data_IF_761851104235
#
_entry.id   IF_761851104235
#
_cell.length_a   1.000
_cell.length_b   1.000
_cell.length_c   1.000
_cell.angle_alpha   90.00
_cell.angle_beta   90.00
_cell.angle_gamma   90.00
#
_symmetry.space_group_name_H-M   'P 1'
#
loop_
_entity.id
_entity.type
_entity.pdbx_description
1 polymer ?
#
# COMPACT_ATOMS: atom_id res chain seq x y z
N UNK A 1 15.06 -30.98 -52.06
CA UNK A 1 15.66 -32.18 -51.59
C UNK A 1 16.87 -32.24 -51.36
N UNK A 2 17.95 -31.42 -50.22
CA UNK A 2 17.82 -31.93 -49.05
C UNK A 2 19.38 -32.28 -48.93
N UNK A 3 20.49 -31.90 -48.93
CA UNK A 3 21.21 -31.63 -47.11
C UNK A 3 22.79 -32.67 -47.63
N UNK A 4 23.78 -31.96 -47.07
CA UNK A 4 24.16 -31.02 -46.10
C UNK A 4 25.86 -31.21 -45.99
N UNK A 5 26.12 -29.98 -45.66
CA UNK A 5 27.76 -30.31 -44.92
C UNK A 5 27.98 -30.34 -43.75
N UNK A 6 29.06 -30.99 -43.14
CA UNK A 6 29.28 -30.99 -41.55
C UNK A 6 30.43 -30.36 -41.47
N UNK A 7 31.04 -28.80 -41.56
CA UNK A 7 31.21 -28.38 -40.42
C UNK A 7 32.82 -28.95 -39.37
N UNK A 8 33.35 -27.32 -39.23
CA UNK A 8 34.23 -27.24 -38.92
C UNK A 8 33.89 -26.76 -37.01
N UNK A 9 35.61 -26.94 -35.80
CA UNK A 9 35.57 -27.51 -34.66
C UNK A 9 34.63 -26.65 -34.04
N UNK A 10 34.01 -27.48 -32.74
CA UNK A 10 33.84 -26.96 -32.05
C UNK A 10 34.93 -26.50 -31.11
N UNK A 11 35.16 -25.12 -31.20
CA UNK A 11 35.65 -24.45 -30.26
C UNK A 11 35.73 -24.79 -28.27
N UNK A 12 37.06 -24.97 -27.83
CA UNK A 12 37.47 -24.75 -26.93
C UNK A 12 36.79 -23.64 -25.92
N UNK A 13 35.92 -24.20 -24.99
CA UNK A 13 34.71 -23.30 -24.14
C UNK A 13 36.13 -22.93 -23.07
N UNK A 14 36.23 -21.47 -22.57
CA UNK A 14 37.29 -21.29 -21.82
C UNK A 14 36.63 -21.27 -19.87
N UNK A 15 37.43 -22.50 -19.78
CA UNK A 15 36.90 -22.85 -18.11
C UNK A 15 37.11 -21.01 -17.23
N UNK A 16 35.88 -20.49 -16.82
CA UNK A 16 35.94 -19.48 -15.69
C UNK A 16 36.24 -20.17 -14.62
N UNK A 17 37.75 -20.05 -14.47
CA UNK A 17 37.95 -20.07 -12.87
C UNK A 17 37.04 -18.46 -11.95
N UNK A 18 36.27 -18.73 -11.19
CA UNK A 18 35.80 -17.58 -10.18
C UNK A 18 36.42 -16.57 -8.81
N UNK A 19 37.62 -16.04 -10.40
CA UNK A 19 38.68 -15.20 -9.51
C UNK A 19 37.88 -14.15 -9.04
N UNK A 20 37.88 -13.79 -7.25
CA UNK A 20 37.16 -12.30 -7.10
C UNK A 20 37.43 -11.63 -7.96
N UNK A 21 36.71 -10.59 -8.05
CA UNK A 21 36.77 -9.18 -8.89
C UNK A 21 37.33 -8.52 -8.07
N UNK A 22 38.50 -7.53 -8.81
CA UNK A 22 39.39 -6.79 -8.12
C UNK A 22 38.64 -5.51 -7.57
N UNK A 23 38.66 -5.45 -6.37
CA UNK A 23 38.27 -4.04 -5.41
C UNK A 23 39.49 -2.99 -5.39
N UNK A 24 38.62 -1.86 -5.67
CA UNK A 24 39.66 -0.57 -5.82
C UNK A 24 39.14 0.15 -4.56
N UNK A 25 40.41 0.51 -3.55
CA UNK A 25 40.11 1.63 -2.61
C UNK A 25 39.36 2.96 -2.75
N UNK A 26 38.73 4.16 -2.53
CA UNK A 26 38.54 4.97 -3.20
C UNK A 26 39.53 5.89 -3.02
N UNK A 27 40.42 6.19 -2.60
CA UNK A 27 41.88 6.56 -2.93
C UNK A 27 42.98 6.17 -4.12
N UNK A 28 42.63 4.83 -4.43
CA UNK A 28 43.56 3.84 -5.53
C UNK A 28 42.23 4.50 -6.65
N UNK A 29 41.18 4.62 -6.59
CA UNK A 29 40.30 5.16 -7.92
C UNK A 29 40.50 6.84 -7.98
N UNK A 30 40.83 7.78 -6.95
CA UNK A 30 40.45 8.88 -7.11
C UNK A 30 42.19 8.93 -8.13
N UNK A 31 43.33 8.75 -7.29
CA UNK A 31 44.56 8.53 -8.19
C UNK A 31 44.75 8.18 -9.68
N UNK A 32 43.98 6.95 -9.38
CA UNK A 32 44.05 6.33 -11.27
C UNK A 32 42.71 7.40 -12.19
N UNK A 33 42.03 7.88 -11.17
CA UNK A 33 41.65 8.85 -12.27
C UNK A 33 42.29 10.48 -12.69
N UNK A 34 42.66 10.81 -11.51
CA UNK A 34 43.74 12.07 -11.62
C UNK A 34 44.58 11.52 -12.58
N UNK A 35 45.72 10.53 -12.54
CA UNK A 35 46.57 9.97 -14.02
C UNK A 35 45.38 9.84 -15.23
N UNK A 36 44.08 9.40 -15.23
CA UNK A 36 43.76 9.41 -16.78
C UNK A 36 43.18 10.74 -16.96
N UNK A 37 43.12 11.57 -16.03
CA UNK A 37 42.70 13.38 -16.58
C UNK A 37 43.88 14.26 -17.02
N UNK A 38 45.32 13.63 -16.44
CA UNK A 38 46.49 14.30 -16.75
C UNK A 38 46.91 14.20 -18.14
N UNK A 39 46.58 12.87 -18.45
CA UNK A 39 47.03 12.43 -20.02
C UNK A 39 45.62 13.37 -21.30
N UNK A 40 46.38 13.63 -22.29
CA UNK A 40 45.74 14.20 -23.50
C UNK A 40 44.14 13.14 -23.82
N UNK A 41 43.68 13.97 -24.52
CA UNK A 41 42.73 12.84 -25.14
C UNK A 41 42.73 12.11 -26.37
N UNK A 42 42.68 10.89 -26.54
CA UNK A 42 43.15 10.00 -27.35
C UNK A 42 44.70 9.20 -27.70
N UNK A 43 45.46 9.96 -26.56
CA UNK A 43 46.47 9.45 -26.31
C UNK A 43 46.41 7.67 -25.79
N UNK A 44 47.69 7.17 -26.78
CA UNK A 44 47.41 5.38 -26.46
C UNK A 44 48.07 5.02 -25.04
N UNK A 45 48.67 6.08 -24.46
CA UNK A 45 49.06 5.90 -23.05
C UNK A 45 47.66 5.72 -21.74
N UNK A 46 46.80 6.49 -22.51
CA UNK A 46 45.32 5.91 -21.90
C UNK A 46 44.87 4.52 -21.50
N UNK A 47 45.04 4.07 -22.63
CA UNK A 47 44.59 2.60 -23.39
C UNK A 47 45.82 1.91 -22.27
N UNK A 48 46.95 1.83 -22.58
CA UNK A 48 48.09 1.34 -21.46
C UNK A 48 47.35 1.67 -19.89
N UNK A 49 47.46 2.58 -19.34
CA UNK A 49 46.55 2.81 -18.41
C UNK A 49 45.56 1.86 -17.36
N UNK A 50 44.44 2.05 -18.78
CA UNK A 50 43.39 1.16 -18.34
C UNK A 50 43.89 -0.19 -18.09
N UNK A 51 44.81 -1.09 -19.07
CA UNK A 51 45.11 -2.26 -19.04
C UNK A 51 45.97 -2.95 -18.22
N UNK A 52 46.87 -1.73 -17.52
CA UNK A 52 47.78 -1.91 -16.16
C UNK A 52 46.97 -2.46 -15.11
N UNK A 53 45.79 -1.41 -14.87
CA UNK A 53 44.83 -1.18 -13.17
C UNK A 53 43.57 -2.41 -13.78
N UNK A 54 43.55 -3.20 -14.91
CA UNK A 54 42.51 -3.95 -15.42
C UNK A 54 40.93 -3.55 -15.50
N UNK A 55 41.17 -2.20 -15.91
CA UNK A 55 40.56 -1.54 -15.23
C UNK A 55 39.45 -0.91 -16.75
N UNK A 56 37.80 -0.44 -17.63
CA UNK A 56 37.67 -0.32 -18.49
C UNK A 56 37.32 1.18 -18.51
N UNK A 57 36.76 1.85 -19.81
CA UNK A 57 36.26 2.91 -19.93
C UNK A 57 35.05 3.27 -18.88
N UNK A 58 34.00 2.31 -18.72
CA UNK A 58 32.87 2.28 -18.10
C UNK A 58 32.88 2.43 -16.89
N UNK A 59 34.12 2.06 -16.02
CA UNK A 59 34.65 2.58 -14.78
C UNK A 59 34.98 3.81 -14.15
N UNK A 60 36.01 4.70 -15.36
CA UNK A 60 36.13 6.02 -15.16
C UNK A 60 34.98 6.80 -14.99
N UNK A 61 34.34 6.38 -16.38
CA UNK A 61 33.11 7.49 -16.10
C UNK A 61 32.07 7.20 -15.00
N UNK A 62 32.07 5.90 -14.65
CA UNK A 62 31.58 5.81 -12.88
C UNK A 62 32.15 6.86 -12.05
N UNK A 63 33.20 6.21 -12.14
CA UNK A 63 33.87 7.22 -10.95
C UNK A 63 33.95 8.82 -11.12
N UNK A 64 33.69 9.20 -12.48
CA UNK A 64 33.80 10.80 -12.52
C UNK A 64 32.25 11.23 -11.70
N UNK A 65 31.37 10.46 -12.10
CA UNK A 65 29.88 10.61 -11.47
C UNK A 65 30.21 10.80 -9.92
N UNK A 66 30.97 9.80 -9.66
CA UNK A 66 31.01 9.74 -8.21
C UNK A 66 31.97 10.34 -7.68
N UNK A 67 32.71 11.28 -8.27
CA UNK A 67 33.34 12.48 -7.50
C UNK A 67 32.56 13.80 -7.92
N UNK A 68 32.10 13.82 -8.62
CA UNK A 68 30.87 15.16 -8.54
C UNK A 68 29.79 14.86 -7.90
N UNK A 69 29.59 13.80 -7.40
CA UNK A 69 28.16 13.53 -5.92
C UNK A 69 28.96 14.05 -4.69
N UNK A 70 30.38 13.96 -4.69
CA UNK A 70 31.20 14.38 -3.28
C UNK A 70 31.10 12.17 -2.42
N UNK A 71 30.50 11.62 -2.95
CA UNK A 71 30.63 9.79 -2.78
C UNK A 71 31.94 9.26 -2.59
N UNK A 72 32.93 9.70 -3.81
CA UNK A 72 34.27 9.32 -4.00
C UNK A 72 35.11 9.82 -2.71
N UNK A 73 34.95 10.65 -2.05
CA UNK A 73 35.70 11.79 -1.05
C UNK A 73 34.80 11.27 0.00
N UNK A 74 33.53 10.45 0.41
CA UNK A 74 33.40 10.43 1.46
C UNK A 74 33.00 8.95 1.41
N UNK A 75 33.62 8.14 1.79
CA UNK A 75 33.48 6.63 2.06
C UNK A 75 32.69 6.04 3.50
N UNK A 76 32.07 7.35 3.88
CA UNK A 76 31.11 6.81 4.75
C UNK A 76 29.96 7.11 4.69
N UNK A 77 29.35 7.13 3.17
CA UNK A 77 27.91 6.89 3.18
C UNK A 77 27.34 5.56 2.46
N UNK A 78 27.02 4.33 3.31
CA UNK A 78 26.20 3.36 2.65
C UNK A 78 25.49 3.41 1.37
N UNK A 79 25.76 3.15 0.47
CA UNK A 79 24.96 3.63 -0.81
C UNK A 79 23.50 2.99 -0.89
N UNK A 80 22.66 3.27 -1.12
CA UNK A 80 21.03 3.03 -1.22
C UNK A 80 20.45 2.44 -0.19
N UNK A 81 19.79 3.48 0.38
CA UNK A 81 18.63 3.70 1.21
C UNK A 81 17.99 4.95 0.77
N UNK A 82 16.51 4.91 1.20
CA UNK A 82 15.56 6.52 1.25
C UNK A 82 16.19 6.78 2.44
N UNK A 83 16.80 8.13 2.21
CA UNK A 83 17.72 8.94 3.46
C UNK A 83 16.56 8.94 4.66
N UNK A 84 17.32 8.31 5.92
CA UNK A 84 16.90 8.66 7.02
C UNK A 84 15.90 9.94 7.16
N UNK A 85 14.51 9.62 6.87
CA UNK A 85 13.71 10.76 7.38
C UNK A 85 13.53 11.04 8.74
N UNK A 86 14.51 12.35 8.66
CA UNK A 86 14.28 12.94 9.71
C UNK A 86 12.98 13.37 9.83
N UNK A 87 12.35 12.75 10.70
CA UNK A 87 10.22 12.64 11.18
C UNK A 87 10.38 13.56 12.05
N UNK A 88 10.51 14.85 11.98
CA UNK A 88 10.50 15.87 13.54
C UNK A 88 9.45 15.20 14.40
N UNK A 89 10.07 15.25 15.57
CA UNK A 89 9.65 14.60 17.04
C UNK A 89 7.70 15.11 17.36
N UNK A 90 7.83 16.35 16.84
CA UNK A 90 6.70 17.51 17.28
C UNK A 90 5.64 16.76 15.82
N UNK A 91 6.10 16.30 14.67
CA UNK A 91 5.29 15.76 13.64
C UNK A 91 4.83 13.93 13.74
N UNK A 92 5.88 13.52 14.36
CA UNK A 92 5.02 12.17 15.14
C UNK A 92 4.22 12.37 16.23
N UNK A 93 4.39 13.23 16.94
CA UNK A 93 3.57 13.63 18.24
C UNK A 93 2.06 14.18 17.71
N UNK A 94 1.95 15.19 16.75
CA UNK A 94 1.04 15.79 15.91
C UNK A 94 0.01 14.50 15.08
N UNK A 95 0.92 13.62 14.64
CA UNK A 95 0.23 12.20 14.31
C UNK A 95 -0.31 11.54 14.88
N UNK A 96 0.01 11.29 16.43
CA UNK A 96 -0.51 10.60 17.56
C UNK A 96 -1.29 11.11 18.22
N UNK A 97 -1.29 12.52 18.35
CA UNK A 97 -2.75 13.48 18.91
C UNK A 97 -3.57 13.28 18.10
N UNK A 98 -3.19 13.68 16.88
CA UNK A 98 -4.63 13.14 15.67
C UNK A 98 -5.29 12.49 15.80
N UNK A 99 -4.45 11.18 16.04
CA UNK A 99 -5.25 9.58 15.69
C UNK A 99 -6.16 9.48 17.23
N UNK A 100 -5.50 9.74 18.57
CA UNK A 100 -6.34 9.85 19.27
C UNK A 100 -7.29 10.71 19.60
N UNK A 101 -7.21 12.15 19.12
CA UNK A 101 -8.36 12.92 18.74
C UNK A 101 -9.72 11.91 17.72
N UNK A 102 -9.12 11.99 16.57
CA UNK A 102 -10.26 11.09 15.97
C UNK A 102 -10.77 9.85 16.45
N UNK A 103 -10.21 8.95 16.88
CA UNK A 103 -10.74 7.57 17.68
C UNK A 103 -11.50 8.52 18.84
N UNK A 104 -11.30 9.33 19.79
CA UNK A 104 -11.78 9.43 21.00
C UNK A 104 -13.13 10.39 20.56
N UNK A 105 -13.64 11.25 19.32
CA UNK A 105 -14.12 11.94 18.45
C UNK A 105 -15.23 10.34 18.17
N UNK A 106 -14.64 9.38 17.31
CA UNK A 106 -15.68 8.23 17.23
C UNK A 106 -16.34 7.89 18.77
N UNK A 107 -15.68 7.33 19.15
CA UNK A 107 -15.81 6.90 20.26
C UNK A 107 -16.89 7.97 20.98
N UNK A 108 -16.99 8.98 20.72
CA UNK A 108 -18.34 9.73 21.72
C UNK A 108 -19.25 9.94 20.57
N UNK A 109 -19.61 10.05 18.91
CA UNK A 109 -20.76 9.89 17.78
C UNK A 109 -21.06 8.64 18.44
N UNK A 110 -20.56 7.57 18.46
CA UNK A 110 -20.89 6.38 18.96
C UNK A 110 -22.27 6.04 20.42
N UNK A 111 -21.49 6.85 21.05
CA UNK A 111 -21.91 7.04 22.75
C UNK A 111 -23.27 8.04 22.27
N UNK A 112 -22.90 9.34 21.74
CA UNK A 112 -24.04 9.63 21.74
C UNK A 112 -25.10 9.45 20.30
N UNK A 113 -24.83 8.40 19.70
CA UNK A 113 -26.15 7.64 18.99
C UNK A 113 -26.94 6.75 19.41
N UNK A 114 -26.03 6.11 20.72
CA UNK A 114 -27.13 5.09 21.35
C UNK A 114 -27.88 6.10 22.46
N UNK A 115 -27.44 7.31 22.84
CA UNK A 115 -28.11 8.17 23.89
C UNK A 115 -29.45 8.58 23.06
N UNK A 116 -29.13 8.74 21.66
CA UNK A 116 -30.55 9.36 20.89
C UNK A 116 -31.20 8.52 20.49
N UNK A 117 -31.19 7.11 20.32
CA UNK A 117 -32.02 6.66 20.21
C UNK A 117 -32.51 5.70 21.47
N UNK A 118 -32.03 5.53 22.58
CA UNK A 118 -32.79 5.23 24.15
C UNK A 118 -33.39 6.72 23.86
N UNK A 119 -33.07 7.85 23.82
CA UNK A 119 -34.46 9.18 24.32
C UNK A 119 -35.66 8.85 23.57
N UNK A 120 -34.92 7.94 21.92
CA UNK A 120 -36.40 8.42 21.27
C UNK A 120 -37.15 6.99 21.43
N UNK A 121 -36.62 5.60 22.03
CA UNK A 121 -37.63 4.79 22.92
C UNK A 121 -38.03 4.87 23.52
N UNK A 122 -37.43 5.95 24.99
CA UNK A 122 -38.14 6.06 25.98
C UNK A 122 -39.34 7.29 25.14
N UNK A 123 -39.48 8.02 24.99
CA UNK A 123 -40.56 8.92 24.34
C UNK A 123 -41.65 8.08 23.44
N UNK A 124 -41.24 7.33 22.73
CA UNK A 124 -42.41 6.66 21.61
C UNK A 124 -42.51 5.07 22.83
N UNK A 125 -42.17 4.57 23.57
CA UNK A 125 -42.46 3.57 24.21
C UNK A 125 -43.44 3.74 25.85
N UNK A 126 -44.77 4.18 25.68
CA UNK A 126 -45.52 3.89 26.64
C UNK A 126 -45.66 2.76 27.94
N UNK A 127 -45.44 3.07 29.17
CA UNK A 127 -44.97 1.73 29.84
C UNK A 127 -46.67 0.35 29.86
N UNK A 128 -47.00 0.91 29.36
CA UNK A 128 -47.92 0.03 28.75
C UNK A 128 -48.56 -0.25 27.27
N UNK A 129 -47.51 -0.01 26.50
CA UNK A 129 -47.32 0.09 25.37
C UNK A 129 -47.02 -2.16 25.24
N UNK A 130 -47.95 -2.27 23.84
CA UNK A 130 -47.47 -4.00 23.80
C UNK A 130 -46.29 -4.18 23.58
N UNK A 131 -45.77 -5.35 24.31
CA UNK A 131 -44.35 -5.95 24.52
C UNK A 131 -44.33 -6.55 22.85
N UNK A 132 -45.03 -6.61 21.95
CA UNK A 132 -44.53 -7.21 21.03
C UNK A 132 -44.29 -5.63 19.99
N UNK A 133 -45.23 -4.76 20.04
CA UNK A 133 -44.75 -3.25 19.11
C UNK A 133 -43.42 -2.63 19.99
N UNK A 134 -43.30 -2.72 20.90
CA UNK A 134 -41.60 -2.50 21.71
C UNK A 134 -40.47 -3.16 21.44
N UNK A 135 -40.97 -4.41 21.06
CA UNK A 135 -40.16 -5.24 20.58
C UNK A 135 -39.54 -4.83 19.31
N UNK A 136 -40.56 -4.99 18.30
CA UNK A 136 -40.52 -4.41 16.75
C UNK A 136 -39.84 -3.44 16.75
N UNK A 137 -40.01 -2.15 17.60
CA UNK A 137 -39.20 -0.93 17.86
C UNK A 137 -37.90 -1.04 17.74
N UNK A 138 -37.73 -1.83 19.08
CA UNK A 138 -36.21 -1.94 19.32
C UNK A 138 -35.52 -2.44 18.56
N UNK A 139 -35.95 -3.90 17.61
CA UNK A 139 -35.61 -4.08 16.27
C UNK A 139 -35.29 -3.08 15.50
N UNK A 140 -36.06 -2.27 15.07
CA UNK A 140 -35.55 -1.31 13.87
C UNK A 140 -34.78 -0.51 14.54
N UNK A 141 -34.52 -0.06 15.73
CA UNK A 141 -33.52 1.19 16.17
C UNK A 141 -32.31 0.30 15.89
N UNK A 142 -32.36 -1.37 16.35
CA UNK A 142 -30.83 -1.91 15.90
C UNK A 142 -30.14 -1.63 14.44
N UNK A 143 -31.04 -1.55 13.51
CA UNK A 143 -30.83 -0.77 12.29
C UNK A 143 -30.11 0.05 12.20
N UNK A 144 -31.07 1.32 12.25
CA UNK A 144 -30.43 2.66 12.30
C UNK A 144 -28.91 2.59 13.10
N UNK A 145 -28.70 2.00 14.45
CA UNK A 145 -27.43 2.06 15.12
C UNK A 145 -26.26 1.25 14.22
N UNK A 146 -26.60 0.06 13.60
CA UNK A 146 -25.55 -1.06 13.41
C UNK A 146 -25.04 -0.44 12.44
N UNK A 147 -24.78 0.55 11.40
CA UNK A 147 -24.05 1.15 10.67
C UNK A 147 -22.96 1.95 11.27
N UNK A 148 -23.00 2.68 12.35
CA UNK A 148 -22.13 3.17 13.35
C UNK A 148 -21.08 2.41 14.23
N UNK A 149 -22.27 1.58 14.76
CA UNK A 149 -21.26 0.95 16.19
C UNK A 149 -20.94 -0.50 15.49
N UNK A 150 -22.00 -1.24 14.55
CA UNK A 150 -21.86 -2.54 14.60
C UNK A 150 -22.95 -3.21 15.02
N UNK A 151 -23.33 -4.64 14.34
CA UNK A 151 -24.74 -4.71 14.52
C UNK A 151 -24.39 -5.53 16.43
N UNK A 152 -23.10 -6.02 16.42
CA UNK A 152 -22.99 -6.75 17.53
C UNK A 152 -23.02 -5.54 19.08
N UNK A 153 -22.76 -4.43 18.93
CA UNK A 153 -22.50 -3.35 19.53
C UNK A 153 -24.01 -3.04 20.02
N UNK A 154 -24.47 -2.93 18.56
CA UNK A 154 -26.04 -2.40 18.71
C UNK A 154 -26.97 -3.29 19.20
N UNK A 155 -27.08 -4.52 18.92
CA UNK A 155 -27.78 -5.68 19.89
C UNK A 155 -27.89 -5.22 21.23
N UNK A 156 -26.24 -5.35 21.41
CA UNK A 156 -25.75 -5.15 23.06
C UNK A 156 -26.37 -3.53 24.00
N UNK A 157 -26.05 -3.10 22.97
CA UNK A 157 -26.84 -1.36 23.65
C UNK A 157 -28.16 -1.39 23.83
N UNK A 158 -29.00 -2.04 22.90
CA UNK A 158 -30.47 -1.80 22.74
C UNK A 158 -30.82 -3.16 23.74
N UNK A 159 -29.92 -3.98 24.33
CA UNK A 159 -30.58 -4.97 24.81
C UNK A 159 -31.41 -6.40 24.55
N UNK A 160 -31.07 -6.04 22.85
CA UNK A 160 -31.58 -6.93 21.93
C UNK A 160 -30.82 -8.39 21.68
N UNK A 161 -31.50 -9.57 21.34
CA UNK A 161 -30.53 -10.57 21.46
C UNK A 161 -30.15 -10.64 19.63
N UNK A 162 -29.20 -10.83 19.29
CA UNK A 162 -28.94 -11.35 18.37
C UNK A 162 -29.45 -11.74 17.18
N UNK A 163 -29.69 -13.38 17.82
CA UNK A 163 -30.86 -14.27 17.08
C UNK A 163 -31.65 -13.77 16.90
N UNK A 164 -32.66 -12.61 17.48
CA UNK A 164 -34.14 -11.78 17.42
C UNK A 164 -33.69 -10.99 16.47
N UNK A 165 -32.39 -10.41 16.01
CA UNK A 165 -32.44 -9.55 14.95
C UNK A 165 -32.08 -9.90 13.44
N UNK A 166 -31.19 -11.46 13.80
CA UNK A 166 -31.49 -12.12 12.81
C UNK A 166 -32.32 -13.11 11.89
N UNK A 167 -33.36 -13.49 12.87
CA UNK A 167 -34.02 -13.97 13.07
C UNK A 167 -35.03 -13.08 12.15
N UNK A 168 -35.59 -12.12 12.48
CA UNK A 168 -36.36 -10.92 12.19
C UNK A 168 -35.98 -10.44 10.33
N UNK A 169 -34.64 -10.40 10.46
CA UNK A 169 -33.81 -9.97 9.16
C UNK A 169 -34.27 -10.91 7.90
N UNK A 170 -34.22 -12.56 8.58
CA UNK A 170 -34.70 -13.49 7.27
C UNK A 170 -36.27 -13.85 7.18
N UNK A 171 -37.01 -13.28 8.54
CA UNK A 171 -38.46 -13.30 8.19
C UNK A 171 -39.06 -12.19 7.35
N UNK A 172 -38.05 -11.73 7.60
CA UNK A 172 -39.28 -10.13 6.90
C UNK A 172 -39.74 -10.37 5.75
N UNK A 173 -41.04 -10.59 5.47
CA UNK A 173 -41.98 -10.85 4.23
C UNK A 173 -41.13 -9.88 3.23
N UNK A 174 -40.94 -10.89 1.87
CA UNK A 174 -40.40 -10.31 0.21
C UNK A 174 -40.90 -8.77 0.21
N UNK A 175 -40.03 -7.90 -0.22
CA UNK A 175 -41.22 -6.72 -1.05
C UNK A 175 -42.05 -7.53 -1.92
N UNK A 176 -43.30 -7.35 -1.74
CA UNK A 176 -44.58 -7.16 -2.69
C UNK A 176 -44.01 -7.33 -3.99
N UNK A 177 -43.75 -7.43 -5.08
CA UNK A 177 -43.05 -6.85 -6.24
C UNK A 177 -45.10 -7.01 -7.09
N UNK A 178 -45.57 -5.64 -6.70
CA UNK A 178 -46.36 -4.87 -6.80
C UNK A 178 -46.00 -3.94 -7.86
N UNK A 179 -45.06 -5.03 -8.79
CA UNK A 179 -44.91 -3.75 -9.99
C UNK A 179 -46.26 -3.65 -10.47
N UNK A 180 -47.11 -2.24 -11.29
CA UNK A 180 -48.25 -2.27 -12.14
C UNK A 180 -47.70 -2.92 -13.10
N UNK A 181 -48.11 -4.31 -13.75
CA UNK A 181 -48.21 -4.80 -15.36
C UNK A 181 -48.91 -3.44 -16.04
N UNK A 182 -47.36 -2.93 -16.78
CA UNK A 182 -48.11 -2.15 -17.71
C UNK A 182 -48.78 -2.61 -18.62
N UNK A 183 -49.73 -1.99 -19.05
CA UNK A 183 -50.85 -2.20 -20.02
C UNK A 183 -50.07 -2.73 -21.29
N UNK A 184 -50.25 -3.43 -21.61
CA UNK A 184 -49.55 -3.62 -23.27
C UNK A 184 -50.37 -2.51 -23.82
N UNK A 185 -49.56 -1.72 -24.93
CA UNK A 185 -50.23 -0.47 -25.72
C UNK A 185 -51.21 -1.79 -26.87
N UNK A 186 -52.45 -0.82 -27.47
CA UNK A 186 -53.38 -1.70 -28.36
C UNK A 186 -52.43 -1.51 -29.93
N UNK A 187 -52.49 -2.80 -30.21
CA UNK A 187 -51.97 -3.33 -31.46
C UNK A 187 -52.98 -2.14 -32.77
N UNK A 188 -51.92 -1.93 -33.80
CA UNK A 188 -53.31 -1.45 -34.95
C UNK A 188 -53.39 -2.47 -35.59
N UNK A 189 -55.23 -2.47 -35.37
CA UNK A 189 -55.62 -3.16 -36.60
C UNK A 189 -55.92 -2.65 -38.05
N UNK A 190 -55.90 -3.58 -39.17
CA UNK A 190 -55.09 -3.47 -40.46
C UNK A 190 -56.63 -2.56 -41.17
#
# INVERSE_FOLDING_TARGET
MTTQAPANPAQDSPEVTSRPAKQWTPVQRLAILAEYEALPKGDARRGALLRRHGIYSSHIARWRIQRGRGVLENEAIPTAGRPPQICDPRQQELARLSQEAARLQSELQQAEAILSIQRSLLAACHPDADHAERRTLMLASVHELAPLIGVVAACAALGVPRSSFYYARRHAPPPCSGAPAATPAPEPEP
#
